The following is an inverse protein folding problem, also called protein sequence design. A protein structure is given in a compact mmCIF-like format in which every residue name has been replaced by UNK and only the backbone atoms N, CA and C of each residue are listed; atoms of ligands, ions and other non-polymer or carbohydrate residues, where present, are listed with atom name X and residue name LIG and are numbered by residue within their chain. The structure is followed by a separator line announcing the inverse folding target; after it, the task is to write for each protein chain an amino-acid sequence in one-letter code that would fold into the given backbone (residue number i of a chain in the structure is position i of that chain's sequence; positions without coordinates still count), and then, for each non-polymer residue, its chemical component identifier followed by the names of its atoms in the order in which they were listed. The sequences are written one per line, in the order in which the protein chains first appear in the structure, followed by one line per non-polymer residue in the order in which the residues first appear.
data_IF_750259795446
#
_entry.id   IF_750259795446
#
_cell.length_a   1.000
_cell.length_b   1.000
_cell.length_c   1.000
_cell.angle_alpha   90.00
_cell.angle_beta   90.00
_cell.angle_gamma   90.00
#
_symmetry.space_group_name_H-M   'P 1'
#
loop_
_entity.id
_entity.type
_entity.pdbx_description
1 polymer ?
#
# COMPACT_ATOMS: atom_id res chain seq x y z
N UNK A 1 21.97 23.37 14.36
CA UNK A 1 21.55 21.89 13.89
C UNK A 1 20.14 22.22 14.06
N UNK A 2 19.78 21.89 15.32
CA UNK A 2 17.70 22.16 15.55
C UNK A 2 17.14 23.17 14.63
N UNK A 3 17.91 24.64 14.56
CA UNK A 3 17.34 25.56 13.71
C UNK A 3 16.97 25.20 12.20
N UNK A 4 18.08 24.36 11.62
CA UNK A 4 18.31 24.25 10.11
C UNK A 4 17.17 23.12 9.96
N UNK A 5 17.16 22.15 11.02
CA UNK A 5 15.90 20.99 11.03
C UNK A 5 14.31 21.88 11.33
N UNK A 6 14.49 22.44 11.92
CA UNK A 6 12.67 23.09 12.11
C UNK A 6 12.86 24.13 10.64
N UNK A 7 13.60 24.06 10.04
CA UNK A 7 12.92 25.18 8.90
C UNK A 7 12.92 24.17 8.28
N UNK A 8 13.43 23.07 7.52
CA UNK A 8 13.28 22.02 6.83
C UNK A 8 12.06 21.43 7.08
N UNK A 9 11.35 20.87 8.36
CA UNK A 9 10.19 20.54 8.08
C UNK A 9 9.04 22.00 7.73
N UNK A 10 9.44 23.35 7.87
CA UNK A 10 8.58 24.10 7.80
C UNK A 10 8.61 24.54 6.19
N UNK A 11 8.93 23.84 5.16
CA UNK A 11 9.13 24.69 4.15
C UNK A 11 8.46 23.84 3.39
N UNK A 12 7.32 24.44 2.61
CA UNK A 12 6.20 24.08 1.96
C UNK A 12 6.76 23.94 0.68
N UNK A 13 5.78 22.45 -0.22
CA UNK A 13 5.86 22.30 -1.11
C UNK A 13 4.64 21.93 -1.64
N UNK A 14 4.60 21.86 -3.74
CA UNK A 14 3.23 21.79 -3.94
C UNK A 14 2.61 20.09 -3.61
N UNK A 15 1.61 19.83 -3.45
CA UNK A 15 1.31 18.33 -2.93
C UNK A 15 1.22 17.29 -4.30
N UNK A 16 1.30 17.85 -5.87
CA UNK A 16 1.15 17.26 -6.96
C UNK A 16 1.77 16.03 -7.25
N UNK A 17 3.62 15.73 -6.61
CA UNK A 17 3.48 14.63 -6.20
C UNK A 17 3.45 13.25 -5.56
N UNK A 18 2.72 13.84 -4.64
CA UNK A 18 1.87 12.47 -3.85
C UNK A 18 0.56 12.65 -4.04
N UNK A 19 -0.16 13.10 -4.50
CA UNK A 19 -1.53 13.11 -5.26
C UNK A 19 -1.23 12.22 -6.18
N UNK A 20 -0.40 12.52 -7.05
CA UNK A 20 0.07 11.02 -8.32
C UNK A 20 0.77 10.17 -8.44
N UNK A 21 1.58 9.78 -7.17
CA UNK A 21 2.15 8.77 -6.22
C UNK A 21 0.68 7.88 -5.69
N UNK A 22 0.00 8.66 -4.82
CA UNK A 22 -1.40 7.87 -4.44
C UNK A 22 -1.98 7.03 -6.02
N UNK A 23 -2.34 8.18 -6.59
CA UNK A 23 -2.95 7.33 -7.32
C UNK A 23 -2.49 6.15 -8.63
N UNK A 24 -1.70 6.42 -8.96
CA UNK A 24 -0.56 5.11 -9.59
C UNK A 24 -0.48 4.05 -8.36
N UNK A 25 -0.10 4.03 -7.30
CA UNK A 25 0.13 3.35 -6.85
C UNK A 25 -1.29 2.47 -6.36
N UNK A 26 -2.58 3.27 -6.14
CA UNK A 26 -3.62 2.32 -5.93
C UNK A 26 -4.05 1.93 -7.15
N UNK A 27 -3.88 2.29 -8.97
CA UNK A 27 -3.91 1.99 -10.28
C UNK A 27 -3.18 0.44 -10.06
N UNK A 28 -1.83 0.36 -9.92
CA UNK A 28 -0.67 -0.48 -9.87
C UNK A 28 -1.52 -2.23 -8.61
N UNK A 29 -1.38 -1.78 -7.80
CA UNK A 29 -2.39 -2.56 -6.64
C UNK A 29 -3.67 -3.18 -7.37
N UNK A 30 -4.62 -2.16 -7.54
CA UNK A 30 -5.51 -2.95 -8.22
C UNK A 30 -5.77 -3.53 -9.23
N UNK A 31 -4.77 -3.35 -10.70
CA UNK A 31 -4.10 -4.41 -11.91
C UNK A 31 -3.28 -5.70 -11.07
N UNK A 32 -3.03 -5.37 -10.27
CA UNK A 32 -2.32 -6.51 -9.61
C UNK A 32 -3.13 -8.06 -9.46
N UNK A 33 -3.81 -7.55 -7.64
CA UNK A 33 -4.87 -8.26 -7.63
C UNK A 33 -6.22 -8.61 -8.86
N UNK A 34 -6.37 -7.99 -9.85
CA UNK A 34 -7.39 -8.42 -10.46
C UNK A 34 -6.46 -9.28 -11.50
N UNK A 35 -5.30 -9.61 -12.22
CA UNK A 35 -4.29 -10.19 -12.78
C UNK A 35 -4.73 -11.39 -11.80
N UNK A 36 -4.52 -11.14 -10.56
CA UNK A 36 -4.17 -12.54 -9.82
C UNK A 36 -5.70 -13.32 -9.45
N UNK A 37 -6.15 -12.46 -9.77
CA UNK A 37 -7.90 -13.28 -9.57
C UNK A 37 -8.25 -13.59 -11.15
N UNK A 38 -8.11 -12.81 -12.08
CA UNK A 38 -8.37 -13.83 -13.02
C UNK A 38 -7.45 -14.87 -13.72
N UNK A 39 -6.60 -15.07 -13.34
CA UNK A 39 -5.48 -16.19 -13.63
C UNK A 39 -5.96 -17.66 -12.60
N UNK A 40 -7.11 -17.44 -11.83
CA UNK A 40 -7.29 -18.62 -10.67
C UNK A 40 -6.59 -18.71 -9.41
N UNK A 41 -5.67 -17.77 -9.65
CA UNK A 41 -4.43 -18.21 -8.35
C UNK A 41 -5.07 -17.61 -7.01
N UNK A 42 -5.92 -17.24 -6.81
CA UNK A 42 -7.06 -17.15 -5.54
C UNK A 42 -7.04 -18.45 -5.06
N UNK A 43 -7.81 -19.36 -5.97
CA UNK A 43 -8.33 -20.83 -5.82
C UNK A 43 -6.66 -21.56 -5.76
N UNK A 44 -6.22 -21.98 -6.70
CA UNK A 44 -4.90 -22.77 -6.83
C UNK A 44 -4.24 -22.95 -5.76
N UNK A 45 -3.34 -21.25 -5.24
CA UNK A 45 -2.86 -21.13 -4.05
C UNK A 45 -3.27 -21.01 -2.91
N UNK A 46 -4.45 -20.57 -3.02
CA UNK A 46 -5.06 -20.24 -1.31
C UNK A 46 -6.15 -21.68 -0.86
N UNK A 47 -7.17 -22.05 -1.55
CA UNK A 47 -8.20 -23.46 -1.66
C UNK A 47 -8.18 -24.29 -1.61
N UNK A 48 -7.41 -24.50 -2.88
CA UNK A 48 -6.72 -26.16 -3.08
C UNK A 48 -5.98 -26.73 -2.29
N UNK A 49 -4.95 -25.94 -1.95
CA UNK A 49 -3.67 -27.20 -1.37
C UNK A 49 -4.20 -26.81 0.56
N UNK A 50 -4.40 -28.44 0.89
CA UNK A 50 -4.20 -29.10 1.90
C UNK A 50 -3.28 -28.50 3.52
N UNK A 51 -2.57 -27.53 2.97
CA UNK A 51 -1.10 -27.43 4.08
C UNK A 51 -0.59 -25.70 3.51
N UNK A 52 -0.55 -25.18 4.12
CA UNK A 52 0.03 -23.84 4.04
C UNK A 52 1.64 -23.64 5.19
N UNK A 53 2.15 -22.98 4.35
CA UNK A 53 3.29 -22.69 5.19
C UNK A 53 2.91 -21.43 6.04
N UNK A 54 2.84 -21.41 7.54
CA UNK A 54 2.74 -20.22 8.09
C UNK A 54 4.21 -19.64 8.35
N UNK A 55 4.22 -18.12 8.25
CA UNK A 55 4.93 -17.70 8.79
C UNK A 55 5.54 -17.86 10.91
N UNK A 56 6.84 -18.05 10.85
CA UNK A 56 7.04 -17.51 12.52
C UNK A 56 6.20 -16.66 13.02
N UNK A 57 5.45 -17.16 14.50
CA UNK A 57 4.44 -16.01 15.26
C UNK A 57 3.30 -15.81 14.68
N UNK A 58 2.93 -16.32 13.02
CA UNK A 58 1.68 -16.27 12.61
C UNK A 58 1.05 -17.12 12.29
N UNK A 59 1.59 -18.26 13.30
CA UNK A 59 0.50 -19.86 12.25
C UNK A 59 -0.77 -19.40 12.67
N UNK A 60 -1.62 -18.63 13.24
CA UNK A 60 -3.13 -18.11 13.30
C UNK A 60 -3.32 -17.73 12.02
N UNK A 61 -2.20 -17.02 10.90
CA UNK A 61 -3.01 -16.45 9.65
C UNK A 61 -3.18 -17.75 8.76
N UNK A 62 -4.55 -17.93 8.44
CA UNK A 62 -4.45 -19.06 7.62
C UNK A 62 -5.49 -18.98 6.57
N UNK A 63 -6.01 -19.41 5.21
CA UNK A 63 -7.05 -19.00 4.55
C UNK A 63 -7.93 -19.52 5.11
N UNK A 64 -9.37 -18.88 4.99
CA UNK A 64 -10.51 -18.79 5.78
C UNK A 64 -11.50 -19.56 4.30
N UNK A 65 -10.85 -20.27 3.48
CA UNK A 65 -12.27 -21.19 2.98
C UNK A 65 -12.29 -20.33 1.81
N UNK A 66 -13.59 -20.13 1.50
CA UNK A 66 -14.31 -19.28 0.84
C UNK A 66 -14.50 -18.02 1.14
N UNK A 67 -13.93 -17.33 1.96
CA UNK A 67 -14.02 -15.54 2.72
C UNK A 67 -12.85 -15.15 2.27
N UNK A 68 -11.58 -16.01 1.69
CA UNK A 68 -10.41 -15.88 1.20
C UNK A 68 -10.83 -14.49 -0.09
N UNK A 69 -11.73 -15.01 -0.55
CA UNK A 69 -12.15 -13.90 -1.80
C UNK A 69 -12.35 -12.64 -1.28
N UNK A 70 -13.44 -12.93 0.07
CA UNK A 70 -13.95 -11.29 0.32
C UNK A 70 -12.86 -10.55 1.22
N UNK A 71 -11.59 -11.15 1.57
CA UNK A 71 -10.37 -10.51 1.70
C UNK A 71 -9.87 -9.77 0.69
N UNK A 72 -9.69 -10.33 -0.56
CA UNK A 72 -9.46 -10.02 -1.78
C UNK A 72 -10.54 -8.92 -2.53
N UNK A 73 -11.64 -8.94 -2.25
CA UNK A 73 -12.09 -8.13 -2.45
C UNK A 73 -12.20 -7.13 -1.54
N UNK A 74 -12.15 -7.15 -0.26
CA UNK A 74 -12.24 -5.82 0.60
C UNK A 74 -10.75 -4.78 0.12
N UNK A 75 -9.75 -5.66 0.32
CA UNK A 75 -8.34 -5.13 -0.55
C UNK A 75 -8.42 -4.21 -1.79
N UNK A 76 -9.14 -4.83 -2.79
CA UNK A 76 -9.51 -4.63 -4.02
C UNK A 76 -10.41 -3.09 -3.99
N UNK A 77 -11.23 -3.11 -3.23
CA UNK A 77 -12.14 -1.57 -2.69
C UNK A 77 -11.07 -0.93 -2.19
N UNK A 78 -10.47 -1.15 -1.44
CA UNK A 78 -9.61 -0.30 -0.61
C UNK A 78 -8.71 0.29 -1.34
N UNK A 79 -7.92 -0.49 -1.71
CA UNK A 79 -7.15 0.26 -3.43
C UNK A 79 -7.67 1.35 -4.42
N UNK A 80 -9.21 1.01 -4.49
CA UNK A 80 -9.79 1.84 -5.42
C UNK A 80 -10.14 2.97 -4.76
N UNK A 81 -10.46 2.98 -3.37
CA UNK A 81 -10.53 4.32 -2.55
C UNK A 81 -9.50 4.92 -2.09
N UNK A 82 -8.18 4.49 -2.43
CA UNK A 82 -7.17 5.02 -2.20
C UNK A 82 -7.03 5.82 -3.46
N UNK A 83 -7.30 5.22 -4.52
CA UNK A 83 -7.14 5.32 -5.94
C UNK A 83 -7.79 7.53 -6.03
N UNK A 84 -9.21 7.16 -6.02
CA UNK A 84 -10.58 8.32 -5.59
C UNK A 84 -9.53 9.24 -4.52
N UNK A 85 -8.72 8.38 -3.57
CA UNK A 85 -9.05 9.41 -2.20
C UNK A 85 -10.30 9.68 -1.51
N UNK A 86 -10.88 8.56 -1.31
CA UNK A 86 -12.26 8.50 -0.19
C UNK A 86 -11.81 8.42 0.79
N UNK A 87 -11.84 8.87 2.04
CA UNK A 87 -11.75 8.68 3.52
C UNK A 87 -9.98 7.82 3.19
N UNK A 88 -9.52 8.41 2.52
CA UNK A 88 -7.87 7.97 2.20
C UNK A 88 -7.31 7.71 3.30
N UNK A 89 -7.11 7.51 4.64
CA UNK A 89 -6.65 7.54 5.90
C UNK A 89 -7.37 5.70 6.17
N UNK A 90 -8.66 5.78 6.24
CA UNK A 90 -8.94 4.41 6.41
C UNK A 90 -8.86 3.09 5.18
N UNK A 91 -9.21 4.20 4.22
CA UNK A 91 -8.57 2.83 2.85
C UNK A 91 -7.28 2.51 3.28
N UNK A 92 -6.18 3.56 3.43
CA UNK A 92 -4.94 3.04 3.27
C UNK A 92 -4.68 2.05 4.54
N UNK A 93 -5.16 2.32 5.16
CA UNK A 93 -5.15 1.46 6.47
C UNK A 93 -6.00 -0.16 6.40
N UNK A 94 -6.59 -0.52 5.92
CA UNK A 94 -7.67 -1.03 5.49
C UNK A 94 -6.39 -2.11 4.55
N UNK A 95 -6.38 -1.62 3.00
CA UNK A 95 -5.59 -2.10 2.36
C UNK A 95 -4.28 -2.64 2.76
N UNK A 96 -3.66 -1.90 3.75
CA UNK A 96 -1.93 -2.75 4.32
C UNK A 96 -2.58 -3.41 4.71
N UNK A 97 -3.81 -3.66 5.92
CA UNK A 97 -3.96 -4.80 7.06
C UNK A 97 -4.53 -6.05 6.07
N UNK A 98 -5.10 -5.74 5.13
CA UNK A 98 -5.77 -6.78 4.09
C UNK A 98 -4.80 -6.92 3.19
N UNK A 99 -3.66 -6.77 3.10
CA UNK A 99 -2.77 -6.99 1.81
C UNK A 99 -1.68 -7.80 2.97
N UNK A 100 -1.07 -7.18 3.25
CA UNK A 100 -0.41 -7.80 4.35
C UNK A 100 -0.83 -9.02 4.79
N UNK A 101 -2.45 -9.35 5.22
CA UNK A 101 -2.72 -10.68 5.77
C UNK A 101 -2.45 -11.69 4.51
N UNK A 102 -3.26 -11.23 3.45
CA UNK A 102 -3.06 -11.69 2.25
C UNK A 102 -1.49 -12.71 2.10
N UNK A 103 -0.46 -11.54 2.54
CA UNK A 103 0.83 -11.78 2.24
C UNK A 103 1.48 -13.24 3.10
N UNK A 104 0.54 -12.89 4.30
CA UNK A 104 0.87 -13.76 5.98
C UNK A 104 0.60 -15.08 5.89
N UNK A 105 -0.54 -15.14 4.46
CA UNK A 105 -1.37 -16.29 4.73
C UNK A 105 -0.44 -17.77 4.16
N UNK A 106 0.76 -17.76 3.38
CA UNK A 106 1.24 -18.31 2.86
C UNK A 106 2.95 -17.99 2.54
N UNK A 107 3.68 -18.93 3.30
CA UNK A 107 5.48 -18.55 2.86
C UNK A 107 5.83 -18.49 1.52
N UNK A 108 5.10 -19.67 0.56
CA UNK A 108 5.54 -19.97 -0.61
C UNK A 108 5.15 -19.30 -1.73
N UNK A 109 4.42 -18.10 -1.57
CA UNK A 109 3.62 -17.30 -2.26
C UNK A 109 4.42 -16.29 -2.34
N UNK A 110 5.53 -15.80 -1.06
CA UNK A 110 6.59 -14.89 -0.79
C UNK A 110 7.12 -13.93 -2.40
N UNK A 111 6.97 -13.27 -2.71
CA UNK A 111 7.13 -12.55 -3.54
C UNK A 111 7.83 -10.63 -3.02
N UNK A 112 9.05 -10.37 -3.30
CA UNK A 112 10.25 -9.57 -3.10
C UNK A 112 9.29 -7.99 -3.23
N UNK A 113 8.55 -7.68 -3.91
CA UNK A 113 7.94 -7.06 -4.79
C UNK A 113 6.16 -6.80 -4.28
N UNK A 114 5.74 -7.82 -3.22
CA UNK A 114 4.73 -7.74 -2.75
C UNK A 114 5.15 -7.34 -1.04
N UNK A 115 6.12 -7.59 -0.94
CA UNK A 115 6.86 -7.35 0.40
C UNK A 115 6.88 -5.18 0.37
N UNK A 116 7.42 -5.48 -0.77
CA UNK A 116 7.51 -3.21 -1.19
C UNK A 116 6.16 -2.82 -0.96
N UNK A 117 5.08 -3.43 -1.27
CA UNK A 117 3.63 -2.92 -1.91
C UNK A 117 3.10 -2.61 -0.15
N UNK A 118 3.58 -3.15 0.87
CA UNK A 118 3.09 -3.85 2.08
C UNK A 118 3.98 -2.59 2.74
N UNK A 119 5.56 -2.43 2.50
CA UNK A 119 5.97 -1.10 3.33
C UNK A 119 5.60 0.22 2.83
N UNK A 120 5.22 0.25 1.62
CA UNK A 120 4.85 1.19 0.85
C UNK A 120 3.27 1.89 1.37
N UNK A 121 2.32 0.93 1.73
CA UNK A 121 1.17 1.26 2.47
C UNK A 121 0.99 1.19 3.42
N UNK A 122 2.40 1.27 4.61
CA UNK A 122 2.23 1.66 5.90
C UNK A 122 3.11 2.93 6.13
N UNK A 123 4.40 3.37 4.92
CA UNK A 123 4.48 4.52 4.71
C UNK A 123 3.76 5.16 4.41
N UNK A 124 2.28 5.41 3.26
CA UNK A 124 1.30 5.39 2.78
C UNK A 124 0.27 6.20 4.07
N UNK A 125 -0.10 5.90 5.39
CA UNK A 125 -0.85 5.66 6.58
C UNK A 125 -0.32 7.17 6.47
N UNK A 126 1.36 7.45 6.78
CA UNK A 126 1.45 8.58 7.54
C UNK A 126 1.92 9.98 6.64
N UNK A 127 1.83 9.45 5.23
CA UNK A 127 1.80 10.84 4.37
C UNK A 127 0.41 11.46 3.78
N UNK A 128 -0.04 12.40 3.60
CA UNK A 128 -1.08 13.42 4.00
C UNK A 128 -0.92 13.37 2.01
N UNK A 129 -1.31 12.11 1.21
CA UNK A 129 -1.49 11.93 0.30
C UNK A 129 -2.99 12.35 -0.14
N UNK A 130 -3.84 12.53 0.29
CA UNK A 130 -5.00 12.99 -0.27
C UNK A 130 -5.08 14.67 -0.04
N UNK A 131 -4.85 15.33 0.10
CA UNK A 131 -4.54 16.73 -0.23
C UNK A 131 -4.55 16.90 -1.50
N UNK A 132 -4.22 16.93 -2.52
CA UNK A 132 -4.72 16.95 -4.24
C UNK A 132 -5.56 16.17 -4.62
N UNK A 133 -6.33 16.32 -6.11
CA UNK A 133 -6.84 15.34 -6.60
C UNK A 133 -7.37 14.29 -5.91
N UNK A 134 -8.35 14.25 -4.50
CA UNK A 134 -8.71 13.49 -3.81
C UNK A 134 -10.69 13.98 -3.67
N UNK A 135 -11.20 13.23 -3.31
CA UNK A 135 -12.79 13.46 -3.31
C UNK A 135 -12.69 14.41 -1.93
N UNK A 136 -11.35 13.84 -1.13
CA UNK A 136 -11.89 14.38 0.70
C UNK A 136 -10.79 15.36 0.29
N UNK A 137 -10.56 15.87 -1.00
CA UNK A 137 -9.63 17.15 -0.76
C UNK A 137 -9.87 18.24 -0.63
N UNK A 138 -9.36 19.21 0.87
CA UNK A 138 -9.53 20.43 1.05
C UNK A 138 -8.51 21.57 -0.02
N UNK A 139 -9.17 22.15 -0.95
CA UNK A 139 -8.78 22.56 -1.69
C UNK A 139 -7.43 23.82 -0.82
N UNK A 140 -6.39 23.97 -1.42
CA UNK A 140 -5.15 24.85 -0.77
C UNK A 140 -4.39 24.77 -0.05
N UNK A 141 -4.24 23.69 0.48
CA UNK A 141 -3.47 22.75 1.71
C UNK A 141 -2.00 22.54 1.20
N UNK A 142 -0.98 23.44 1.54
CA UNK A 142 0.48 23.27 1.21
C UNK A 142 0.60 22.60 2.34
N UNK A 143 1.76 21.14 1.61
CA UNK A 143 2.69 20.25 2.51
C UNK A 143 4.02 20.18 2.81
N UNK A 144 3.92 19.97 3.91
CA UNK A 144 5.74 20.29 4.87
C UNK A 144 6.77 19.45 3.55
N UNK A 145 7.76 20.07 2.78
CA UNK A 145 8.76 19.36 2.11
C UNK A 145 8.57 17.97 2.13
N UNK A 146 9.19 17.66 3.63
CA UNK A 146 9.97 16.19 4.27
C UNK A 146 9.00 15.22 3.35
N UNK A 147 7.68 15.70 3.40
CA UNK A 147 6.55 14.33 2.75
C UNK A 147 6.44 14.03 1.70
N UNK A 148 7.55 14.85 0.45
CA UNK A 148 7.98 14.35 -0.83
C UNK A 148 9.20 13.68 -0.33
N UNK A 149 10.29 14.41 0.10
CA UNK A 149 11.74 13.85 0.29
C UNK A 149 11.60 12.01 0.46
N UNK A 150 10.20 12.11 1.24
CA UNK A 150 10.42 10.79 1.95
C UNK A 150 9.92 9.58 0.79
N UNK A 151 9.31 10.17 -0.18
CA UNK A 151 9.10 9.05 -1.44
C UNK A 151 10.54 9.06 -2.21
N UNK A 152 11.08 9.96 -2.06
CA UNK A 152 12.57 9.92 -2.95
C UNK A 152 13.60 9.41 -2.21
N UNK A 153 13.00 8.66 -0.92
CA UNK A 153 14.24 7.54 0.22
C UNK A 153 13.84 6.21 -1.18
N UNK A 154 12.74 6.50 -1.28
CA UNK A 154 11.95 4.90 -1.99
C UNK A 154 12.60 5.02 -2.98
N UNK A 155 13.10 5.49 -3.75
CA UNK A 155 14.07 5.34 -5.26
C UNK A 155 15.26 5.56 -5.10
N UNK A 156 16.10 5.92 -3.40
CA UNK A 156 17.18 6.02 -2.85
C UNK A 156 17.51 4.58 -2.32
N UNK A 157 16.79 3.43 -2.41
CA UNK A 157 16.86 2.19 -1.97
C UNK A 157 17.04 1.37 -3.37
N UNK A 158 17.03 1.49 -4.11
CA UNK A 158 17.81 0.62 -5.46
C UNK A 158 19.44 1.30 -5.86
N UNK A 159 20.03 0.11 -5.14
CA UNK A 159 21.15 -0.27 -5.18
C UNK A 159 21.40 0.06 -6.84
N UNK A 160 22.36 1.39 -7.16
CA UNK A 160 22.85 1.38 -8.96
C UNK A 160 23.81 0.62 -8.76
N UNK A 161 23.20 -0.84 -10.14
CA UNK A 161 24.10 -1.72 -10.05
C UNK A 161 25.19 -1.02 -10.98
N UNK A 162 26.50 -1.65 -10.88
CA UNK A 162 27.04 -0.91 -11.74
C UNK A 162 27.38 -1.45 -12.82
#
# INVERSE_FOLDING_TARGET
MINKLLEYFKKESLPYPLALYRIGFGILVMFSLSRFALNGWIESLYLEPDFHFSYYGFSWVKPIGIYTYLVFLICFCSALFVTIGYRYRYAITILFLTFTYIELMDKTTYLNHYYLISCISFLMIFLPCATYFAVDSRKNIKIPQWTIDSLSLIHISEPTRP
#
